data_IF_624991159211
#
_entry.id   IF_624991159211
#
_cell.length_a   1.000
_cell.length_b   1.000
_cell.length_c   1.000
_cell.angle_alpha   90.00
_cell.angle_beta   90.00
_cell.angle_gamma   90.00
#
_symmetry.space_group_name_H-M   'P 1'
#
loop_
_entity.id
_entity.type
_entity.pdbx_description
1 polymer ?
#
# COMPACT_ATOMS: atom_id res chain seq x y z
N UNK A 1 19.41 -28.97 8.68
CA UNK A 1 18.76 -28.18 7.47
C UNK A 1 17.71 -27.16 8.67
N UNK A 2 17.77 -26.43 8.77
CA UNK A 2 16.70 -25.28 9.97
C UNK A 2 15.41 -25.38 9.20
N UNK A 3 14.49 -25.47 9.36
CA UNK A 3 13.21 -24.94 8.33
C UNK A 3 13.42 -23.63 8.04
N UNK A 4 12.86 -23.67 6.62
CA UNK A 4 13.03 -21.99 6.24
C UNK A 4 11.68 -21.74 6.88
N UNK A 5 11.88 -20.87 7.95
CA UNK A 5 10.37 -20.26 8.23
C UNK A 5 9.88 -18.71 7.48
N UNK A 6 8.79 -19.47 6.74
CA UNK A 6 8.17 -18.42 5.56
C UNK A 6 7.68 -17.29 6.71
N UNK A 7 7.70 -16.62 7.08
CA UNK A 7 7.23 -15.41 7.57
C UNK A 7 5.85 -14.84 6.92
N UNK A 8 5.00 -15.23 6.98
CA UNK A 8 4.03 -14.27 5.80
C UNK A 8 3.78 -12.96 6.56
N UNK A 9 3.75 -12.03 5.51
CA UNK A 9 3.93 -10.46 5.82
C UNK A 9 2.62 -9.94 6.58
N UNK A 10 2.11 -10.06 7.31
CA UNK A 10 0.99 -9.33 7.74
C UNK A 10 0.57 -7.82 8.14
N UNK A 11 -0.33 -7.19 7.73
CA UNK A 11 -0.57 -5.70 8.19
C UNK A 11 -1.18 -5.83 9.71
N UNK A 12 -0.72 -5.17 10.49
CA UNK A 12 -1.50 -4.81 11.78
C UNK A 12 -2.57 -3.28 11.55
N UNK A 13 -2.07 -2.80 10.93
CA UNK A 13 -2.39 -1.42 10.73
C UNK A 13 -1.96 -0.99 9.48
N UNK A 14 -3.05 0.41 8.98
CA UNK A 14 -2.65 1.22 7.92
C UNK A 14 -3.46 2.84 8.04
N UNK A 15 -2.77 3.73 7.85
CA UNK A 15 -3.28 4.93 8.28
C UNK A 15 -2.85 5.82 6.94
N UNK A 16 -2.86 6.76 6.53
CA UNK A 16 -2.66 7.97 5.69
C UNK A 16 -2.23 8.90 6.57
N UNK A 17 -0.85 9.64 6.30
CA UNK A 17 0.16 10.34 6.90
C UNK A 17 0.14 11.60 5.96
N UNK A 18 -0.99 12.46 6.44
CA UNK A 18 -1.12 13.80 5.60
C UNK A 18 0.05 14.27 5.11
N UNK A 19 0.70 14.71 6.19
CA UNK A 19 2.49 15.68 6.28
C UNK A 19 2.65 15.26 4.83
N UNK A 20 2.96 13.86 4.71
CA UNK A 20 3.99 13.68 3.83
C UNK A 20 3.42 12.82 2.66
N UNK A 21 1.81 12.81 2.64
CA UNK A 21 1.26 12.39 1.72
C UNK A 21 1.59 10.84 1.54
N UNK A 22 1.51 10.25 2.21
CA UNK A 22 2.17 8.98 1.97
C UNK A 22 0.82 7.51 3.05
N UNK A 23 0.56 6.83 2.25
CA UNK A 23 0.14 5.69 3.00
C UNK A 23 1.18 4.72 4.11
N UNK A 24 1.17 4.66 5.65
CA UNK A 24 1.94 4.13 6.18
C UNK A 24 1.28 2.89 6.76
N UNK A 25 2.16 1.67 6.43
CA UNK A 25 1.53 0.33 6.81
C UNK A 25 2.11 -0.24 7.71
N UNK A 26 1.81 -0.38 8.82
CA UNK A 26 2.14 -0.99 10.14
C UNK A 26 2.01 -2.67 9.87
N UNK A 27 3.36 -3.65 10.09
CA UNK A 27 3.34 -4.81 10.12
C UNK A 27 3.76 -5.43 11.14
N UNK A 28 2.80 -6.73 11.64
CA UNK A 28 2.73 -7.55 12.49
C UNK A 28 5.02 -7.39 12.84
N UNK A 29 4.85 -7.36 14.24
CA UNK A 29 6.13 -7.55 14.58
C UNK A 29 6.92 -6.51 14.77
N UNK A 30 6.21 -4.85 14.50
CA UNK A 30 6.95 -3.37 14.36
C UNK A 30 7.38 -3.17 13.51
N UNK A 31 7.62 -3.78 12.05
CA UNK A 31 8.24 -3.42 10.97
C UNK A 31 7.52 -2.31 10.57
N UNK A 32 7.73 -0.97 9.57
CA UNK A 32 7.15 -0.72 8.63
C UNK A 32 6.98 -0.13 7.84
N UNK A 33 6.17 -0.05 6.85
CA UNK A 33 6.33 0.20 4.65
C UNK A 33 5.10 1.34 5.09
N UNK A 34 6.20 2.85 4.16
CA UNK A 34 4.86 3.19 3.17
C UNK A 34 5.59 3.20 1.89
N UNK A 35 4.39 4.20 1.48
CA UNK A 35 4.47 4.37 -0.04
C UNK A 35 3.41 5.56 -0.24
N UNK A 36 3.97 6.61 -1.31
CA UNK A 36 2.72 7.55 -1.46
C UNK A 36 1.67 7.29 -2.30
N UNK A 37 0.82 7.78 -1.61
CA UNK A 37 -0.64 7.41 -2.14
C UNK A 37 -0.97 7.87 -3.56
N UNK A 38 -0.31 8.16 -4.42
CA UNK A 38 -0.60 8.32 -5.83
C UNK A 38 -0.01 6.99 -6.70
N UNK A 39 0.35 6.20 -5.89
CA UNK A 39 1.25 5.26 -6.37
C UNK A 39 -0.40 3.77 -6.13
N UNK A 40 -1.30 4.23 -4.68
CA UNK A 40 -1.98 3.39 -4.75
C UNK A 40 -3.52 3.15 -5.64
N UNK A 41 -3.80 2.25 -6.33
CA UNK A 41 -4.70 1.80 -6.95
C UNK A 41 -6.25 2.36 -6.43
N UNK A 42 -6.81 3.41 -6.38
CA UNK A 42 -8.07 3.48 -5.58
C UNK A 42 -7.50 4.93 -4.50
N UNK A 43 -6.12 5.26 -4.54
CA UNK A 43 -5.83 6.20 -4.02
C UNK A 43 -5.39 7.10 -4.36
N UNK A 44 -4.84 7.11 -5.65
CA UNK A 44 -4.58 8.11 -6.08
C UNK A 44 -5.38 9.22 -6.38
N UNK A 45 -5.14 10.27 -6.80
CA UNK A 45 -6.44 11.43 -7.16
C UNK A 45 -7.71 11.89 -5.93
N UNK A 46 -7.48 10.65 -4.74
CA UNK A 46 -8.21 11.40 -3.82
C UNK A 46 -7.77 12.30 -2.76
N UNK A 47 -8.70 13.00 -1.89
CA UNK A 47 -8.48 13.96 -1.40
C UNK A 47 -7.80 13.66 -0.36
N UNK A 48 -7.01 14.47 0.57
CA UNK A 48 -6.40 14.16 1.95
C UNK A 48 -7.13 13.92 2.70
N UNK A 49 -8.77 14.29 3.01
CA UNK A 49 -10.26 13.88 3.51
C UNK A 49 -10.60 12.85 3.55
N UNK A 50 -10.66 12.56 2.21
CA UNK A 50 -11.15 11.09 1.72
C UNK A 50 -10.07 10.11 2.15
N UNK A 51 -8.54 9.91 1.80
CA UNK A 51 -7.68 9.42 2.56
C UNK A 51 -7.31 9.38 4.20
N UNK A 52 -8.15 10.47 4.96
CA UNK A 52 -7.84 9.89 6.43
C UNK A 52 -8.85 9.08 7.01
N UNK A 53 -10.18 8.44 6.12
CA UNK A 53 -10.95 7.59 6.37
C UNK A 53 -10.55 5.83 6.13
N UNK A 54 -9.49 6.12 5.70
CA UNK A 54 -8.84 4.65 5.16
C UNK A 54 -8.66 3.87 6.23
N UNK A 55 -9.25 2.96 7.04
CA UNK A 55 -9.16 2.17 7.40
C UNK A 55 -8.61 0.73 7.06
N UNK A 56 -7.40 0.60 7.59
CA UNK A 56 -7.48 -1.34 6.71
C UNK A 56 -8.21 -2.19 7.90
N UNK A 57 -9.12 -2.53 6.96
CA UNK A 57 -9.71 -4.13 7.20
C UNK A 57 -9.62 -4.56 6.77
N UNK A 58 -9.30 -5.97 7.68
CA UNK A 58 -9.13 -7.46 7.32
C UNK A 58 -9.99 -8.06 6.19
N UNK A 59 -11.48 -7.28 5.65
CA UNK A 59 -12.24 -7.41 4.59
C UNK A 59 -12.17 -6.35 3.81
N UNK A 60 -11.39 -5.31 3.55
CA UNK A 60 -11.10 -4.53 1.72
C UNK A 60 -13.12 -3.96 1.76
N UNK A 61 -12.69 -2.57 2.31
CA UNK A 61 -13.62 -1.68 2.07
C UNK A 61 -12.75 -0.16 1.40
N UNK A 62 -11.63 -0.68 1.77
CA UNK A 62 -10.46 0.53 1.13
C UNK A 62 -8.86 -0.29 0.34
N UNK A 63 -8.96 -0.73 -0.64
CA UNK A 63 -7.70 -1.09 -1.24
C UNK A 63 -7.40 -2.35 -1.01
N UNK A 64 -7.84 -3.95 -1.94
CA UNK A 64 -7.41 -5.01 -1.51
C UNK A 64 -5.98 -4.60 -2.34
N UNK A 65 -4.68 -4.51 -1.76
CA UNK A 65 -3.82 -4.71 -1.67
C UNK A 65 -2.55 -5.52 -0.70
N UNK A 66 -2.30 -6.34 -1.48
CA UNK A 66 -2.00 -7.75 -0.56
C UNK A 66 -0.61 -7.03 0.22
N UNK A 67 -0.12 -6.84 1.06
CA UNK A 67 1.23 -6.71 1.95
C UNK A 67 2.64 -7.26 1.15
N UNK A 68 2.70 -8.47 0.98
CA UNK A 68 3.63 -9.04 0.00
C UNK A 68 3.57 -8.38 -1.36
N UNK A 69 2.35 -7.84 -2.05
CA UNK A 69 2.29 -7.31 -3.65
C UNK A 69 3.18 -5.61 -3.02
N UNK A 70 2.18 -5.42 -1.94
CA UNK A 70 3.32 -3.97 -1.86
C UNK A 70 4.33 -3.87 -1.08
N UNK A 71 4.89 -4.65 -0.72
CA UNK A 71 6.68 -4.89 -0.63
C UNK A 71 7.29 -5.24 -1.72
N UNK A 72 6.54 -6.03 -2.93
CA UNK A 72 7.23 -6.17 -4.01
C UNK A 72 7.00 -5.05 -5.48
N UNK A 73 6.76 -3.72 -4.54
CA UNK A 73 6.23 -2.69 -5.67
C UNK A 73 5.06 -2.69 -6.30
N UNK A 74 3.84 -3.20 -6.03
CA UNK A 74 3.16 -4.00 -7.13
C UNK A 74 1.74 -2.90 -5.93
N UNK A 75 1.46 -2.24 -6.35
CA UNK A 75 0.25 -1.05 -6.25
C UNK A 75 -1.19 -0.81 -6.85
N UNK A 76 -1.40 -1.65 -7.61
CA UNK A 76 -2.95 -2.01 -7.97
C UNK A 76 -2.66 -3.51 -8.77
N UNK A 77 -4.06 -3.76 -9.68
CA UNK A 77 -3.84 -4.55 -10.87
C UNK A 77 -2.85 -4.02 -12.25
N UNK A 78 -2.71 -4.87 -13.04
CA UNK A 78 -1.59 -4.81 -14.11
C UNK A 78 -1.96 -3.81 -15.23
N UNK A 79 -3.05 -3.33 -15.11
CA UNK A 79 -3.71 -1.88 -16.29
C UNK A 79 -3.04 -0.89 -15.45
N UNK A 80 -3.31 -0.90 -13.70
CA UNK A 80 -3.01 0.58 -13.19
C UNK A 80 -1.60 0.39 -13.16
N UNK A 81 -0.70 -0.78 -13.12
CA UNK A 81 0.70 -0.74 -12.89
C UNK A 81 1.09 -0.17 -13.80
N UNK A 82 0.55 -0.62 -15.54
CA UNK A 82 1.29 0.40 -16.71
C UNK A 82 0.73 1.30 -16.60
N UNK A 83 -0.15 1.80 -16.25
CA UNK A 83 -0.91 3.95 -15.98
C UNK A 83 0.26 4.39 -15.44
N UNK A 84 0.73 3.22 -13.89
CA UNK A 84 2.32 3.91 -13.14
C UNK A 84 3.21 4.16 -14.29
N UNK A 85 3.73 3.18 -14.74
CA UNK A 85 5.00 2.71 -15.55
C UNK A 85 4.79 4.25 -16.87
N UNK A 86 3.68 4.30 -17.36
CA UNK A 86 3.45 5.49 -18.56
C UNK A 86 4.04 6.96 -17.98
N UNK A 87 3.43 7.51 -16.61
CA UNK A 87 3.25 8.71 -16.22
C UNK A 87 5.03 8.88 -15.70
N UNK A 88 5.13 7.67 -14.97
CA UNK A 88 6.79 7.88 -14.23
C UNK A 88 8.38 8.25 -15.97
N UNK A 89 7.48 7.19 -16.95
CA UNK A 89 8.27 7.51 -18.33
C UNK A 89 7.77 9.00 -18.84
N UNK A 90 7.02 9.77 -18.43
CA UNK A 90 6.94 11.48 -18.92
C UNK A 90 6.97 12.01 -18.02
N UNK A 91 7.86 12.08 -16.91
CA UNK A 91 8.60 12.72 -15.82
C UNK A 91 10.54 13.42 -16.49
#
# INVERSE_FOLDING_TARGET
MLPVVTYEVEAESAFYDRTFGRVVVQLRYGATFSFPAELGQGLAGASPDELADIEVTPSGTGVDLSVPALLSGIYGNAAWMATIATRQANL
#
